data_IF_445051153513
#
_entry.id   IF_445051153513
#
_cell.length_a   1.000
_cell.length_b   1.000
_cell.length_c   1.000
_cell.angle_alpha   90.00
_cell.angle_beta   90.00
_cell.angle_gamma   90.00
#
_symmetry.space_group_name_H-M   'P 1'
#
loop_
_entity.id
_entity.type
_entity.pdbx_description
1 polymer ?
#
# COMPACT_ATOMS: atom_id res chain seq x y z
N UNK A 1 -63.87 69.81 -56.53
CA UNK A 1 -64.25 68.97 -55.18
C UNK A 1 -62.94 69.35 -53.89
N UNK A 2 -63.17 70.39 -52.78
CA UNK A 2 -62.10 70.32 -51.86
C UNK A 2 -62.33 69.83 -50.80
N UNK A 3 -62.33 68.91 -50.13
CA UNK A 3 -62.71 68.18 -48.78
C UNK A 3 -62.35 68.62 -47.67
N UNK A 4 -63.01 69.65 -47.24
CA UNK A 4 -61.94 70.43 -45.51
C UNK A 4 -62.97 69.23 -44.50
N UNK A 5 -61.11 68.50 -44.36
CA UNK A 5 -61.11 67.77 -42.99
C UNK A 5 -61.19 68.85 -41.57
N UNK A 6 -62.35 69.50 -40.98
CA UNK A 6 -62.46 69.55 -39.91
C UNK A 6 -61.65 69.08 -39.13
N UNK A 7 -60.41 68.92 -38.62
CA UNK A 7 -59.89 68.47 -37.19
C UNK A 7 -59.78 68.62 -36.21
N UNK A 8 -61.68 68.26 -35.39
CA UNK A 8 -62.13 68.77 -34.58
C UNK A 8 -60.87 68.53 -32.96
N UNK A 9 -60.13 69.56 -33.04
CA UNK A 9 -58.72 69.36 -31.72
C UNK A 9 -59.01 69.41 -30.54
N UNK A 10 -59.87 68.48 -29.97
CA UNK A 10 -60.06 67.82 -28.81
C UNK A 10 -59.35 68.35 -27.81
N UNK A 11 -59.77 69.22 -27.23
CA UNK A 11 -59.40 70.25 -26.25
C UNK A 11 -59.13 69.39 -24.50
N UNK A 12 -58.47 68.47 -24.72
CA UNK A 12 -58.37 67.43 -23.42
C UNK A 12 -58.23 68.47 -22.10
N UNK A 13 -59.88 68.76 -21.16
CA UNK A 13 -58.79 69.38 -20.46
C UNK A 13 -57.73 68.55 -19.23
N UNK A 14 -57.14 69.91 -18.81
CA UNK A 14 -55.73 69.69 -18.34
C UNK A 14 -55.53 68.88 -16.97
N UNK A 15 -57.37 69.26 -16.17
CA UNK A 15 -57.46 68.27 -15.35
C UNK A 15 -57.18 66.89 -15.59
N UNK A 16 -57.45 66.32 -16.83
CA UNK A 16 -57.70 64.57 -16.89
C UNK A 16 -55.79 64.46 -17.26
N UNK A 17 -55.41 64.93 -17.46
CA UNK A 17 -53.81 65.05 -18.03
C UNK A 17 -53.35 65.43 -16.76
N UNK A 18 -53.26 65.90 -15.73
CA UNK A 18 -52.44 65.92 -14.43
C UNK A 18 -53.05 64.65 -13.59
N UNK A 19 -54.16 64.35 -13.73
CA UNK A 19 -54.62 63.07 -12.63
C UNK A 19 -54.00 62.12 -13.31
N UNK A 20 -54.02 61.52 -14.72
CA UNK A 20 -53.47 60.51 -15.22
C UNK A 20 -51.70 60.24 -15.08
N UNK A 21 -51.46 61.58 -14.94
CA UNK A 21 -49.66 61.78 -14.49
C UNK A 21 -49.38 61.24 -12.90
N UNK A 22 -50.48 61.92 -12.29
CA UNK A 22 -50.01 61.23 -10.73
C UNK A 22 -50.44 59.79 -10.51
N UNK A 23 -51.49 58.89 -11.67
CA UNK A 23 -51.58 57.63 -11.41
C UNK A 23 -50.49 56.97 -12.10
N UNK A 24 -49.96 57.11 -13.06
CA UNK A 24 -48.95 56.79 -13.35
C UNK A 24 -47.55 56.67 -12.88
N UNK A 25 -47.38 57.73 -12.13
CA UNK A 25 -46.12 57.89 -11.57
C UNK A 25 -46.25 57.34 -10.09
N UNK A 26 -47.27 56.99 -9.61
CA UNK A 26 -47.72 56.06 -8.19
C UNK A 26 -47.53 54.25 -8.51
N UNK A 27 -47.67 54.34 -9.88
CA UNK A 27 -48.06 52.82 -10.02
C UNK A 27 -46.52 52.72 -11.02
N UNK A 28 -45.12 53.33 -11.27
CA UNK A 28 -44.38 53.16 -11.54
C UNK A 28 -43.71 53.24 -9.85
N UNK A 29 -43.53 54.00 -9.21
CA UNK A 29 -43.03 54.27 -7.99
C UNK A 29 -43.40 53.14 -6.93
N UNK A 30 -45.10 52.19 -7.40
CA UNK A 30 -45.39 51.10 -6.34
C UNK A 30 -44.57 49.76 -7.09
N UNK A 31 -44.40 49.95 -8.15
CA UNK A 31 -43.25 48.95 -9.23
C UNK A 31 -41.77 49.00 -9.06
N UNK A 32 -41.19 50.39 -8.55
CA UNK A 32 -40.13 50.36 -8.41
C UNK A 32 -39.70 49.93 -6.82
N UNK A 33 -40.47 50.26 -5.75
CA UNK A 33 -40.31 49.09 -4.80
C UNK A 33 -40.93 47.70 -4.70
N UNK A 34 -41.23 47.72 -5.16
CA UNK A 34 -41.76 46.03 -5.68
C UNK A 34 -40.25 45.26 -6.06
N UNK A 35 -39.58 46.21 -7.29
CA UNK A 35 -38.29 45.58 -7.68
C UNK A 35 -37.05 45.65 -6.73
N UNK A 36 -37.37 46.95 -5.90
CA UNK A 36 -36.45 46.46 -4.78
C UNK A 36 -36.59 45.31 -3.60
N UNK A 37 -37.65 44.99 -3.07
CA UNK A 37 -38.10 43.86 -2.29
C UNK A 37 -38.01 43.10 -2.63
N UNK A 38 -37.65 43.05 -4.57
CA UNK A 38 -37.68 41.30 -5.40
C UNK A 38 -36.28 41.23 -4.83
N UNK A 39 -35.02 42.27 -4.91
CA UNK A 39 -33.99 42.44 -5.01
C UNK A 39 -33.19 41.96 -3.87
N UNK A 40 -33.57 42.84 -2.67
CA UNK A 40 -33.85 42.39 -1.87
C UNK A 40 -33.69 40.71 -0.87
N UNK A 41 -34.78 40.05 -1.41
CA UNK A 41 -35.45 38.89 -1.34
C UNK A 41 -34.00 38.07 -1.63
N UNK A 42 -33.76 38.10 -3.29
CA UNK A 42 -32.45 37.62 -4.10
C UNK A 42 -31.36 37.61 -3.43
N UNK A 43 -31.03 38.98 -3.00
CA UNK A 43 -29.48 38.95 -1.77
C UNK A 43 -29.69 38.03 -0.78
N UNK A 44 -30.94 38.24 0.40
CA UNK A 44 -30.87 37.80 1.12
C UNK A 44 -30.52 36.04 1.11
N UNK A 45 -31.63 35.68 0.13
CA UNK A 45 -31.48 34.23 -0.47
C UNK A 45 -29.73 33.48 -0.73
N UNK A 46 -29.32 34.50 -1.56
CA UNK A 46 -28.05 34.13 -2.06
C UNK A 46 -26.72 34.70 -1.22
N UNK A 47 -26.99 35.28 -0.13
CA UNK A 47 -26.57 35.48 1.16
C UNK A 47 -26.29 34.42 2.26
N UNK A 48 -27.70 33.99 2.51
CA UNK A 48 -27.72 32.41 3.26
C UNK A 48 -26.59 31.52 2.63
N UNK A 49 -27.18 31.10 1.36
CA UNK A 49 -26.26 30.16 0.58
C UNK A 49 -24.88 30.16 0.21
N UNK A 50 -24.40 31.74 0.27
CA UNK A 50 -22.73 31.41 0.52
C UNK A 50 -22.25 31.39 1.59
N UNK A 51 -23.04 31.36 2.89
CA UNK A 51 -22.69 31.73 3.95
C UNK A 51 -22.93 30.43 4.48
N UNK A 52 -23.66 29.35 4.19
CA UNK A 52 -23.81 28.00 3.92
C UNK A 52 -22.43 27.06 3.59
N UNK A 53 -22.44 27.37 2.16
CA UNK A 53 -21.08 27.06 1.50
C UNK A 53 -19.88 27.12 1.84
N UNK A 54 -19.64 28.31 2.90
CA UNK A 54 -18.27 28.61 3.47
C UNK A 54 -18.47 27.49 4.86
N UNK A 55 -19.61 27.45 5.81
CA UNK A 55 -19.71 26.70 6.95
C UNK A 55 -19.50 24.90 6.17
N UNK A 56 -19.88 24.66 5.22
CA UNK A 56 -19.42 23.33 4.31
C UNK A 56 -18.03 23.25 4.12
N UNK A 57 -17.05 23.93 3.82
CA UNK A 57 -16.30 24.16 3.12
C UNK A 57 -15.44 24.33 4.48
N UNK A 58 -15.34 25.06 5.96
CA UNK A 58 -14.54 24.76 6.98
C UNK A 58 -15.39 22.96 7.88
N UNK A 59 -16.63 22.59 7.27
CA UNK A 59 -16.73 21.03 8.01
C UNK A 59 -15.81 20.19 7.17
N UNK A 60 -15.92 20.53 5.90
CA UNK A 60 -15.21 19.64 5.23
C UNK A 60 -13.41 19.41 4.90
N UNK A 61 -12.73 20.78 5.48
CA UNK A 61 -11.58 21.27 5.42
C UNK A 61 -10.71 20.32 6.73
N UNK A 62 -11.81 21.13 8.34
CA UNK A 62 -11.79 20.10 9.21
C UNK A 62 -11.61 18.75 9.44
N UNK A 63 -12.25 17.73 8.82
CA UNK A 63 -12.67 16.39 8.14
C UNK A 63 -10.93 16.13 7.84
N UNK A 64 -10.54 16.67 7.02
CA UNK A 64 -9.47 16.75 5.73
C UNK A 64 -8.12 16.57 6.81
N UNK A 65 -8.60 17.65 7.88
CA UNK A 65 -7.21 17.55 8.79
C UNK A 65 -6.58 16.78 9.30
N UNK A 66 -7.95 16.26 10.14
CA UNK A 66 -8.32 15.09 10.95
C UNK A 66 -8.21 13.60 9.71
N UNK A 67 -8.17 13.28 9.03
CA UNK A 67 -7.99 12.27 8.03
C UNK A 67 -6.74 12.25 7.24
N UNK A 68 -5.65 13.56 7.57
CA UNK A 68 -4.12 13.44 7.08
C UNK A 68 -3.49 13.31 8.17
N UNK A 69 -4.02 13.09 9.70
CA UNK A 69 -3.32 13.17 10.72
C UNK A 69 -2.94 11.60 10.39
N UNK A 70 -4.32 10.86 10.25
CA UNK A 70 -4.12 9.23 10.17
C UNK A 70 -3.45 9.17 8.77
N UNK A 71 -3.49 9.72 8.10
CA UNK A 71 -2.63 8.98 6.50
C UNK A 71 -1.20 9.24 7.17
N UNK A 72 -0.34 10.57 7.67
CA UNK A 72 0.42 10.55 8.36
C UNK A 72 0.89 9.26 9.28
N UNK A 73 0.29 8.72 10.36
CA UNK A 73 0.17 7.67 11.27
C UNK A 73 0.50 6.42 10.47
N UNK A 74 -0.39 6.16 9.29
CA UNK A 74 -0.34 5.13 8.63
C UNK A 74 1.06 4.76 7.53
N UNK A 75 1.53 5.97 7.38
CA UNK A 75 2.95 6.11 7.09
C UNK A 75 3.84 5.86 7.82
N UNK A 76 3.93 6.44 9.03
CA UNK A 76 4.93 6.06 10.25
C UNK A 76 5.10 4.11 10.21
N UNK A 77 3.94 4.06 10.26
CA UNK A 77 3.64 2.28 10.39
C UNK A 77 4.39 1.58 9.38
N UNK A 78 4.30 2.04 8.50
CA UNK A 78 4.55 1.29 6.99
C UNK A 78 5.98 1.60 6.75
N UNK A 79 6.88 3.30 7.50
CA UNK A 79 8.44 2.74 8.03
C UNK A 79 8.57 2.20 9.09
N UNK A 80 8.18 1.75 9.72
CA UNK A 80 8.34 0.51 10.72
C UNK A 80 7.97 -0.40 10.37
N UNK A 81 7.04 -0.91 9.56
CA UNK A 81 7.35 -2.41 8.89
C UNK A 81 8.33 -2.64 8.25
N UNK A 82 8.90 -1.47 7.15
CA UNK A 82 10.08 -1.90 6.50
C UNK A 82 10.99 -2.15 6.87
N UNK A 83 11.40 -1.00 8.24
CA UNK A 83 12.41 -1.59 9.06
C UNK A 83 12.44 -3.17 9.59
N UNK A 84 11.28 -3.26 10.03
CA UNK A 84 11.55 -4.62 10.56
C UNK A 84 11.61 -5.74 9.72
N UNK A 85 11.09 -5.59 8.58
CA UNK A 85 11.21 -6.26 7.07
C UNK A 85 12.15 -6.83 7.05
N UNK A 86 13.30 -5.66 6.66
CA UNK A 86 14.70 -5.63 6.35
C UNK A 86 15.75 -6.25 7.51
N UNK A 87 15.04 -6.17 9.13
CA UNK A 87 16.01 -6.54 9.84
C UNK A 87 15.34 -8.12 10.22
N UNK A 88 13.78 -8.31 9.71
CA UNK A 88 13.92 -10.07 9.57
C UNK A 88 14.45 -10.18 8.30
N UNK A 89 14.58 -9.93 7.05
CA UNK A 89 15.78 -10.79 5.77
C UNK A 89 16.82 -10.54 6.43
N UNK A 90 17.25 -9.91 6.70
CA UNK A 90 18.98 -9.77 7.71
C UNK A 90 19.15 -11.20 8.53
N UNK A 91 17.81 -11.40 9.58
CA UNK A 91 17.96 -12.62 10.01
C UNK A 91 18.10 -13.81 9.92
N UNK A 92 16.86 -13.78 8.59
CA UNK A 92 16.51 -15.43 7.46
C UNK A 92 17.85 -15.31 6.79
N UNK A 93 18.52 -14.40 6.36
CA UNK A 93 20.07 -14.19 5.65
C UNK A 93 21.29 -14.87 6.36
N UNK A 94 21.23 -14.67 7.67
CA UNK A 94 21.63 -14.99 8.82
C UNK A 94 21.79 -16.15 9.17
N UNK A 95 20.44 -16.73 9.34
CA UNK A 95 19.86 -18.11 9.83
C UNK A 95 20.24 -19.23 8.74
N UNK A 96 20.12 -18.42 7.24
CA UNK A 96 20.00 -19.11 6.30
C UNK A 96 22.01 -19.34 6.06
N UNK A 97 23.04 -18.84 6.57
CA UNK A 97 24.50 -18.57 6.66
C UNK A 97 24.67 -19.66 7.97
N UNK A 98 23.77 -19.54 8.97
CA UNK A 98 24.57 -20.07 10.01
C UNK A 98 23.63 -21.43 9.97
N UNK A 99 24.23 -22.64 9.80
CA UNK A 99 24.00 -23.84 10.08
C UNK A 99 23.93 -24.18 11.28
N UNK A 100 23.33 -24.68 12.05
CA UNK A 100 23.33 -25.29 13.51
C UNK A 100 23.69 -26.24 13.59
N UNK A 101 25.11 -26.30 13.32
CA UNK A 101 25.82 -27.20 14.05
C UNK A 101 25.70 -28.53 15.29
N UNK A 102 25.13 -27.28 16.53
CA UNK A 102 24.99 -27.70 17.69
C UNK A 102 23.90 -29.33 17.80
N UNK A 103 23.12 -29.24 17.05
CA UNK A 103 21.95 -30.25 17.33
C UNK A 103 22.48 -31.36 16.51
N UNK A 104 22.83 -31.10 15.45
CA UNK A 104 23.80 -31.94 14.29
C UNK A 104 24.91 -32.81 15.00
N UNK A 105 25.72 -32.02 15.53
CA UNK A 105 26.90 -32.52 15.92
C UNK A 105 26.52 -33.58 17.21
N UNK A 106 25.74 -32.90 18.44
CA UNK A 106 25.15 -33.97 19.10
C UNK A 106 24.68 -35.68 18.84
N UNK A 107 23.71 -34.86 17.92
CA UNK A 107 23.15 -36.40 17.01
C UNK A 107 24.60 -37.16 16.38
N UNK A 108 24.84 -36.96 16.04
CA UNK A 108 26.63 -37.67 15.52
C UNK A 108 26.80 -38.41 16.69
N UNK A 109 27.56 -37.80 17.94
CA UNK A 109 27.73 -38.23 18.77
C UNK A 109 26.93 -39.14 19.67
N UNK A 110 25.86 -39.38 19.60
CA UNK A 110 25.11 -40.27 19.75
C UNK A 110 25.01 -41.64 18.92
N UNK A 111 25.54 -41.47 17.64
CA UNK A 111 25.29 -42.19 16.71
C UNK A 111 26.49 -42.81 16.56
N UNK A 112 28.17 -42.56 16.96
CA UNK A 112 29.22 -43.05 16.75
C UNK A 112 29.33 -43.82 18.05
N UNK A 113 29.34 -45.70 17.71
CA UNK A 113 29.59 -46.49 18.38
C UNK A 113 31.21 -46.31 19.42
N UNK A 114 30.97 -46.41 20.31
CA UNK A 114 32.71 -46.45 21.56
C UNK A 114 33.75 -46.67 20.86
N UNK A 115 33.21 -47.49 19.41
CA UNK A 115 34.73 -48.64 18.82
C UNK A 115 35.09 -47.96 17.47
N UNK A 116 34.62 -46.87 17.36
CA UNK A 116 34.82 -45.45 16.35
C UNK A 116 35.63 -44.50 16.68
N UNK A 117 36.85 -44.50 16.21
CA UNK A 117 37.80 -42.89 16.56
C UNK A 117 37.67 -42.20 15.56
N UNK A 118 36.74 -40.55 15.47
CA UNK A 118 37.07 -39.59 14.39
C UNK A 118 38.08 -38.79 14.65
N UNK A 119 38.79 -38.86 13.52
CA UNK A 119 40.47 -38.22 13.45
C UNK A 119 39.94 -36.68 13.26
N UNK A 120 39.29 -36.87 11.65
CA UNK A 120 39.27 -35.56 11.51
C UNK A 120 37.64 -35.40 10.83
N UNK A 121 36.71 -34.50 11.03
CA UNK A 121 35.51 -33.93 10.81
C UNK A 121 36.01 -32.74 9.58
N UNK A 122 35.74 -32.97 8.47
CA UNK A 122 35.82 -31.53 7.49
C UNK A 122 34.30 -31.05 6.66
N UNK A 123 34.34 -30.04 6.82
CA UNK A 123 32.77 -29.51 6.41
C UNK A 123 33.31 -28.64 4.89
N UNK A 124 33.24 -29.35 3.93
CA UNK A 124 33.38 -28.95 2.68
C UNK A 124 31.88 -28.37 2.14
N UNK A 125 31.78 -26.56 1.79
CA UNK A 125 30.66 -26.58 1.28
C UNK A 125 30.97 -26.26 -0.01
N UNK A 126 30.12 -27.20 -0.60
CA UNK A 126 30.52 -26.90 -2.11
C UNK A 126 29.41 -26.56 -2.50
N UNK A 127 29.71 -25.36 -3.14
CA UNK A 127 28.86 -24.49 -3.79
C UNK A 127 28.90 -25.17 -5.66
N UNK A 128 28.28 -25.86 -5.99
CA UNK A 128 27.93 -26.82 -6.82
C UNK A 128 27.70 -25.74 -8.08
N UNK A 129 28.63 -25.25 -8.93
CA UNK A 129 28.94 -24.99 -10.09
C UNK A 129 27.67 -25.30 -11.17
N UNK A 130 26.47 -24.37 -11.49
CA UNK A 130 26.19 -25.24 -12.41
C UNK A 130 26.82 -26.27 -13.73
N UNK A 131 26.78 -27.69 -13.28
CA UNK A 131 27.45 -28.51 -14.83
C UNK A 131 26.15 -28.22 -15.48
N UNK A 132 27.22 -27.33 -16.63
CA UNK A 132 26.55 -26.72 -17.96
C UNK A 132 26.44 -28.32 -18.85
N UNK A 133 25.23 -29.11 -18.67
CA UNK A 133 24.61 -29.50 -19.82
C UNK A 133 25.14 -29.44 -21.04
N UNK A 134 26.03 -29.53 -21.64
CA UNK A 134 26.29 -30.26 -23.40
C UNK A 134 25.20 -30.53 -23.87
N UNK A 135 24.19 -29.83 -24.19
CA UNK A 135 22.73 -30.16 -25.29
C UNK A 135 22.20 -28.88 -25.43
N UNK A 136 22.22 -28.34 -27.01
CA UNK A 136 21.95 -27.30 -27.18
C UNK A 136 20.22 -27.40 -27.37
N UNK A 137 19.35 -26.93 -26.46
CA UNK A 137 18.01 -26.93 -26.85
C UNK A 137 16.83 -27.17 -25.54
N UNK A 138 16.95 -27.33 -24.25
CA UNK A 138 15.91 -27.08 -23.18
C UNK A 138 15.70 -25.88 -22.97
N UNK A 139 14.54 -25.04 -22.46
CA UNK A 139 14.53 -23.97 -21.93
C UNK A 139 14.62 -23.64 -20.32
N UNK A 140 15.83 -22.85 -20.09
CA UNK A 140 16.13 -22.71 -18.98
C UNK A 140 15.25 -22.58 -17.51
N UNK A 141 14.57 -23.79 -17.19
CA UNK A 141 14.01 -23.77 -15.50
C UNK A 141 14.90 -23.18 -14.54
N UNK A 142 14.46 -22.05 -13.52
CA UNK A 142 15.93 -21.51 -12.44
C UNK A 142 15.22 -22.65 -11.33
N UNK A 143 16.28 -23.90 -12.34
CA UNK A 143 16.64 -24.81 -10.71
C UNK A 143 16.67 -24.37 -9.49
N UNK A 144 16.46 -24.19 -8.19
CA UNK A 144 17.10 -23.77 -6.89
C UNK A 144 18.04 -24.19 -6.85
N UNK A 145 18.96 -23.59 -7.10
CA UNK A 145 20.54 -23.89 -6.23
C UNK A 145 20.43 -24.32 -4.99
N UNK A 146 20.01 -25.54 -4.46
CA UNK A 146 20.01 -25.86 -3.14
C UNK A 146 21.86 -25.99 -3.13
N UNK A 147 22.40 -25.10 -2.03
CA UNK A 147 23.81 -24.77 -0.99
C UNK A 147 23.69 -26.56 -0.68
N UNK A 148 24.57 -27.28 -1.36
CA UNK A 148 24.71 -28.79 -0.96
C UNK A 148 26.41 -28.44 0.41
N UNK A 149 25.75 -29.32 1.47
CA UNK A 149 26.93 -28.95 2.23
C UNK A 149 27.65 -30.79 2.45
N UNK A 150 28.74 -30.89 2.09
CA UNK A 150 29.11 -32.52 2.11
C UNK A 150 30.19 -32.39 3.65
N UNK A 151 29.78 -33.14 4.26
CA UNK A 151 30.22 -33.85 6.23
C UNK A 151 31.39 -34.69 5.12
N UNK A 152 32.70 -34.49 5.27
CA UNK A 152 33.43 -35.61 5.16
C UNK A 152 34.28 -35.72 6.72
N UNK A 153 33.75 -37.02 7.13
CA UNK A 153 34.58 -37.97 8.20
C UNK A 153 35.61 -38.84 7.98
N UNK A 154 36.74 -38.43 8.73
CA UNK A 154 37.65 -39.35 8.82
C UNK A 154 37.98 -39.95 9.66
N UNK A 155 38.15 -41.61 9.83
CA UNK A 155 38.23 -42.45 11.40
C UNK A 155 38.93 -43.75 10.91
N UNK A 156 39.35 -44.30 12.24
CA UNK A 156 39.34 -45.51 12.31
C UNK A 156 38.47 -46.15 13.57
N UNK A 157 38.44 -47.29 13.31
CA UNK A 157 38.16 -48.51 13.99
C UNK A 157 39.01 -49.25 14.77
N UNK A 158 38.70 -49.39 16.35
CA UNK A 158 39.65 -50.18 17.15
C UNK A 158 39.83 -50.90 16.65
N UNK A 159 40.87 -52.23 16.33
CA UNK A 159 41.15 -53.51 16.57
C UNK A 159 40.84 -54.17 17.10
N UNK A 160 39.42 -54.68 17.67
CA UNK A 160 38.49 -55.60 18.56
C UNK A 160 38.29 -56.40 17.65
N UNK A 161 38.10 -57.53 17.58
CA UNK A 161 37.75 -59.20 16.80
C UNK A 161 36.87 -58.64 16.03
N UNK A 162 37.36 -58.74 14.89
CA UNK A 162 36.04 -58.78 13.40
C UNK A 162 35.30 -58.17 13.14
N UNK A 163 34.65 -57.39 13.92
CA UNK A 163 33.15 -56.30 14.47
C UNK A 163 33.90 -54.83 13.80
N UNK A 164 35.44 -54.86 13.97
CA UNK A 164 34.99 -53.33 13.53
C UNK A 164 34.92 -53.08 11.78
N UNK A 165 34.62 -53.81 11.13
CA UNK A 165 34.02 -53.65 9.70
C UNK A 165 32.68 -53.65 9.46
N UNK A 166 31.94 -54.63 10.26
CA UNK A 166 30.30 -54.02 10.53
C UNK A 166 30.11 -53.26 11.22
N UNK A 167 30.77 -52.83 12.22
CA UNK A 167 30.18 -51.42 12.80
C UNK A 167 30.23 -50.42 12.16
N UNK A 168 31.47 -50.08 11.57
CA UNK A 168 31.24 -49.27 10.15
C UNK A 168 30.34 -48.96 9.49
N UNK A 169 29.95 -50.22 8.74
CA UNK A 169 28.74 -49.96 8.05
C UNK A 169 27.59 -50.43 8.89
N UNK A 170 27.19 -50.96 9.85
CA UNK A 170 26.35 -50.01 10.68
C UNK A 170 25.93 -48.84 11.06
N UNK A 171 27.13 -48.23 10.96
CA UNK A 171 26.93 -46.50 11.38
C UNK A 171 26.56 -45.80 10.03
N UNK A 172 27.37 -46.39 9.39
CA UNK A 172 26.88 -45.59 7.65
C UNK A 172 25.41 -45.99 6.94
N UNK A 173 24.90 -47.33 8.02
CA UNK A 173 23.36 -47.50 7.36
C UNK A 173 22.85 -46.44 8.08
N UNK A 174 22.45 -46.06 9.55
CA UNK A 174 22.48 -45.80 10.52
C UNK A 174 22.18 -43.73 10.19
N UNK A 175 23.34 -43.71 9.51
CA UNK A 175 23.79 -42.11 9.25
C UNK A 175 22.73 -41.73 7.71
N UNK A 176 22.45 -42.93 6.71
CA UNK A 176 21.33 -42.88 5.72
C UNK A 176 20.26 -43.42 6.36
N UNK A 177 20.02 -43.49 7.37
CA UNK A 177 18.38 -43.46 8.02
C UNK A 177 17.59 -42.07 8.58
N UNK A 178 18.87 -41.11 9.07
CA UNK A 178 18.88 -40.11 9.46
C UNK A 178 19.32 -39.21 8.93
N UNK A 179 19.25 -38.37 8.27
CA UNK A 179 20.01 -37.08 7.42
C UNK A 179 19.97 -36.03 8.38
#
# INVERSE_FOLDING_TARGET
MKIQLDLIRGRVAPSRVKSLRRVLSATLLLAFFLLIMLMGYIYIDNYYDIKDCQNQLALISKKHATLNKEVFRIVEYKGEWDALHHKISLTSELKGKQIWWTPKLQALSELIPENIWINRLSVQRSAQAPRKASSPGAKASPAKVHPSITLILEGFALPGDNRGFRSIENFAHQLKENP
#
